data_IF_853229731206
#
_entry.id   IF_853229731206
#
_cell.length_a   1.000
_cell.length_b   1.000
_cell.length_c   1.000
_cell.angle_alpha   90.00
_cell.angle_beta   90.00
_cell.angle_gamma   90.00
#
_symmetry.space_group_name_H-M   'P 1'
#
loop_
_entity.id
_entity.type
_entity.pdbx_description
1 polymer ?
#
# COMPACT_ATOMS: atom_id res chain seq x y z
N UNK A 1 -9.28 16.05 31.88
CA UNK A 1 -8.83 16.30 30.43
C UNK A 1 -7.46 15.80 29.79
N UNK A 2 -6.51 15.86 30.78
CA UNK A 2 -4.94 14.71 30.18
C UNK A 2 -5.40 13.29 29.93
N UNK A 3 -6.11 13.16 30.58
CA UNK A 3 -6.19 10.93 30.38
C UNK A 3 -7.31 11.04 29.39
N UNK A 4 -8.46 11.56 28.78
CA UNK A 4 -9.02 11.83 27.72
C UNK A 4 -8.17 11.86 26.37
N UNK A 5 -7.19 12.64 26.48
CA UNK A 5 -6.46 12.96 25.56
C UNK A 5 -5.04 11.82 25.07
N UNK A 6 -5.01 10.98 26.30
CA UNK A 6 -3.99 9.81 26.05
C UNK A 6 -5.08 8.52 25.84
N UNK A 7 -6.18 8.40 26.12
CA UNK A 7 -7.10 7.67 25.06
C UNK A 7 -7.36 7.54 23.89
N UNK A 8 -7.61 8.99 23.43
CA UNK A 8 -7.83 9.04 22.01
C UNK A 8 -6.14 9.30 21.08
N UNK A 9 -5.21 9.31 21.63
CA UNK A 9 -3.97 9.07 20.99
C UNK A 9 -3.58 7.33 21.00
N UNK A 10 -4.35 6.27 21.81
CA UNK A 10 -4.05 5.04 21.75
C UNK A 10 -4.67 4.58 20.91
N UNK A 11 -6.40 4.91 20.71
CA UNK A 11 -7.18 4.58 19.47
C UNK A 11 -6.90 5.42 18.67
N UNK A 12 -5.82 6.09 18.13
CA UNK A 12 -5.76 6.81 16.69
C UNK A 12 -4.73 5.57 16.23
N UNK A 13 -3.25 5.59 17.03
CA UNK A 13 -2.15 4.45 17.00
C UNK A 13 -2.90 2.70 16.35
N UNK A 14 -4.00 2.77 17.26
CA UNK A 14 -4.36 1.26 16.78
C UNK A 14 -5.36 1.34 15.85
N UNK A 15 -6.31 2.33 15.05
CA UNK A 15 -6.58 2.23 13.98
C UNK A 15 -5.41 2.23 12.83
N UNK A 16 -4.38 3.17 12.95
CA UNK A 16 -3.21 2.76 12.13
C UNK A 16 -2.47 1.39 11.91
N UNK A 17 -2.74 0.62 12.97
CA UNK A 17 -2.40 -0.65 13.36
C UNK A 17 -2.97 -1.53 12.46
N UNK A 18 -4.41 -1.46 12.53
CA UNK A 18 -5.44 -2.41 12.35
C UNK A 18 -5.50 -2.03 10.74
N UNK A 19 -5.49 -0.90 10.74
CA UNK A 19 -6.05 -0.14 8.71
C UNK A 19 -4.65 -0.27 7.95
N UNK A 20 -4.20 -1.32 7.48
CA UNK A 20 -2.88 -1.85 7.34
C UNK A 20 -2.85 -0.12 5.93
N UNK A 21 -1.47 0.13 5.72
CA UNK A 21 -1.40 1.05 4.96
C UNK A 21 -1.82 0.79 3.04
N UNK A 22 -1.57 1.82 2.62
CA UNK A 22 -2.10 1.67 1.07
C UNK A 22 -0.94 2.26 0.03
N UNK A 23 -0.88 1.61 -1.00
CA UNK A 23 0.07 2.50 -1.95
C UNK A 23 0.34 1.71 -3.22
N UNK A 24 0.87 2.01 -4.25
CA UNK A 24 0.87 1.45 -5.11
C UNK A 24 2.33 0.31 -4.82
N UNK A 25 2.17 -0.98 -6.13
CA UNK A 25 2.85 -2.08 -5.94
C UNK A 25 4.19 -1.52 -6.39
N UNK A 26 5.39 -2.11 -6.20
CA UNK A 26 6.78 -1.62 -7.10
C UNK A 26 7.42 -2.91 -7.92
N UNK A 27 8.07 -3.34 -8.87
CA UNK A 27 8.87 -4.02 -9.43
C UNK A 27 10.09 -4.16 -8.71
N UNK A 28 10.96 -5.01 -9.13
CA UNK A 28 12.21 -5.36 -8.93
C UNK A 28 12.94 -4.22 -8.88
N UNK A 29 12.56 -3.19 -9.80
CA UNK A 29 13.47 -2.01 -9.70
C UNK A 29 13.31 -0.52 -8.85
N UNK A 30 11.89 -1.39 -7.93
CA UNK A 30 11.07 0.39 -7.25
C UNK A 30 10.42 1.04 -7.97
N UNK A 31 10.29 0.76 -9.37
CA UNK A 31 9.15 1.68 -10.30
C UNK A 31 7.79 0.65 -9.63
N UNK A 32 6.95 1.68 -9.99
CA UNK A 32 5.29 1.25 -10.12
C UNK A 32 4.96 0.19 -10.42
N UNK A 33 4.89 -0.66 -10.01
CA UNK A 33 4.32 -1.86 -11.30
C UNK A 33 3.23 -1.96 -12.21
N UNK A 34 3.13 -1.91 -13.37
CA UNK A 34 2.51 -1.64 -14.30
C UNK A 34 1.09 -2.82 -14.25
N UNK A 35 -0.21 -2.31 -14.80
CA UNK A 35 -1.28 -2.82 -15.10
C UNK A 35 -1.61 -2.40 -16.25
N UNK A 36 -1.44 -1.86 -17.25
CA UNK A 36 -1.42 -1.80 -18.28
C UNK A 36 -2.13 -2.66 -19.33
N UNK A 37 -1.44 -3.96 -19.53
CA UNK A 37 -1.74 -5.10 -20.46
C UNK A 37 -2.16 -6.40 -19.70
N UNK A 38 -2.17 -5.95 -18.43
CA UNK A 38 -2.46 -6.73 -17.34
C UNK A 38 -3.89 -7.78 -17.57
N UNK A 39 -4.51 -8.90 -17.00
CA UNK A 39 -5.47 -9.12 -16.94
C UNK A 39 -6.60 -8.56 -15.59
N UNK A 40 -8.22 -8.52 -16.01
CA UNK A 40 -8.41 -7.84 -14.70
C UNK A 40 -8.17 -8.84 -13.65
N UNK A 41 -8.00 -8.52 -11.95
CA UNK A 41 -7.72 -9.05 -11.16
C UNK A 41 -5.77 -9.76 -11.04
N UNK A 42 -5.34 -8.85 -11.91
CA UNK A 42 -3.88 -9.22 -12.20
C UNK A 42 -3.51 -8.46 -10.56
N UNK A 43 -3.78 -7.33 -10.02
CA UNK A 43 -3.73 -6.59 -8.89
C UNK A 43 -3.66 -6.84 -8.11
N UNK A 44 -5.08 -7.58 -7.60
CA UNK A 44 -5.50 -8.05 -6.62
C UNK A 44 -4.52 -9.37 -6.09
N UNK A 45 -4.41 -9.80 -6.91
CA UNK A 45 -3.82 -11.04 -6.68
C UNK A 45 -2.07 -10.84 -6.64
N UNK A 46 -1.78 -10.05 -6.94
CA UNK A 46 -0.47 -9.93 -6.79
C UNK A 46 -0.24 -8.87 -5.71
N UNK A 47 -1.33 -7.88 -5.30
CA UNK A 47 -1.06 -7.45 -3.66
C UNK A 47 -1.34 -8.13 -2.49
N UNK A 48 -1.94 -8.96 -2.47
CA UNK A 48 -2.38 -10.05 -1.58
C UNK A 48 -1.24 -11.09 -1.36
N UNK A 49 0.05 -11.70 -2.89
CA UNK A 49 0.82 -12.28 -2.72
C UNK A 49 2.04 -11.49 -2.15
N UNK A 50 2.58 -10.82 -3.04
CA UNK A 50 3.90 -10.42 -2.76
C UNK A 50 3.66 -9.21 -1.91
N UNK A 51 2.32 -8.44 -1.42
CA UNK A 51 2.71 -7.42 -0.40
C UNK A 51 1.75 -8.05 1.04
N UNK A 52 1.21 -9.28 0.36
CA UNK A 52 0.65 -9.54 2.24
C UNK A 52 -0.70 -8.24 2.23
N UNK A 53 -1.00 -7.74 1.04
CA UNK A 53 -2.24 -6.89 1.40
C UNK A 53 -3.73 -7.55 1.54
N UNK A 54 -4.43 -6.73 1.34
CA UNK A 54 -6.05 -7.26 1.63
C UNK A 54 -6.73 -7.58 0.33
N UNK A 55 -6.34 -6.48 -0.28
CA UNK A 55 -6.34 -6.27 -1.77
C UNK A 55 -6.11 -5.45 -2.86
N UNK A 56 -5.87 -5.19 -3.81
CA UNK A 56 -5.58 -4.60 -5.17
C UNK A 56 -6.24 -4.47 -6.00
N UNK A 57 -6.21 -3.00 -7.01
CA UNK A 57 -6.93 -3.10 -8.46
C UNK A 57 -5.83 -2.34 -9.12
N UNK A 58 -6.11 -2.16 -10.50
CA UNK A 58 -5.38 -1.58 -11.61
C UNK A 58 -6.16 0.23 -11.19
N UNK A 59 -5.11 0.81 -10.34
CA UNK A 59 -5.48 2.25 -10.60
C UNK A 59 -4.18 2.99 -12.04
N UNK A 60 -5.39 2.26 -12.71
CA UNK A 60 -4.49 2.76 -14.53
C UNK A 60 -3.79 4.02 -14.48
N UNK A 61 -2.09 3.80 -14.49
CA UNK A 61 -1.42 2.55 -15.32
C UNK A 61 -1.28 1.63 -14.27
N UNK A 62 -0.91 1.70 -12.46
CA UNK A 62 -0.23 1.29 -12.01
C UNK A 62 -0.99 0.07 -10.92
N UNK A 63 -0.32 -1.12 -10.37
CA UNK A 63 -1.28 -1.90 -9.33
C UNK A 63 -1.49 -0.69 -8.08
N UNK A 64 -2.24 -0.73 -7.15
CA UNK A 64 -2.51 0.00 -6.40
C UNK A 64 -3.20 -0.99 -5.22
N UNK A 65 -2.43 -1.02 -3.94
CA UNK A 65 -2.67 -2.01 -2.78
C UNK A 65 -3.71 -1.59 -1.65
N UNK A 66 -4.39 -2.12 -0.90
CA UNK A 66 -5.02 -2.15 0.29
C UNK A 66 -4.46 -2.96 1.36
N UNK A 67 -4.51 -2.33 3.14
CA UNK A 67 -4.41 -2.76 3.52
C UNK A 67 -3.13 -3.75 3.89
N UNK A 68 -1.91 -3.14 3.09
CA UNK A 68 -0.20 -3.83 3.22
C UNK A 68 -0.09 -3.64 4.85
N UNK A 69 0.95 -4.42 5.64
CA UNK A 69 1.75 -4.33 6.67
C UNK A 69 2.40 -3.42 6.20
N UNK A 70 2.57 -2.35 7.65
CA UNK A 70 3.14 -0.98 7.86
C UNK A 70 5.02 -1.53 7.10
N UNK A 71 5.75 -2.93 7.51
CA UNK A 71 6.97 -2.84 7.32
C UNK A 71 7.31 -3.10 5.81
N UNK A 72 5.82 -3.55 5.58
CA UNK A 72 6.68 -4.02 3.78
C UNK A 72 6.19 -2.37 2.83
N UNK A 73 7.29 -2.58 2.05
CA UNK A 73 7.47 -0.92 1.21
C UNK A 73 6.00 -1.09 0.38
N UNK A 74 5.66 -0.15 -0.32
CA UNK A 74 5.24 0.66 -1.09
C UNK A 74 5.74 1.90 -1.82
N UNK A 75 5.25 2.12 -3.00
CA UNK A 75 6.15 3.20 -4.29
C UNK A 75 6.21 4.48 -3.11
N UNK A 76 6.89 5.31 -3.12
CA UNK A 76 7.26 6.75 -2.60
C UNK A 76 8.02 7.23 -3.80
N UNK A 77 7.33 8.24 -4.12
CA UNK A 77 7.97 9.45 -4.42
C UNK A 77 9.36 9.95 -4.84
N UNK A 78 10.06 10.16 -3.16
CA UNK A 78 10.85 10.70 -2.82
C UNK A 78 12.15 9.72 -3.41
N UNK A 79 11.81 8.28 -3.38
CA UNK A 79 12.74 7.04 -3.81
C UNK A 79 12.51 6.69 -5.05
N UNK A 80 11.59 7.64 -6.16
CA UNK A 80 11.57 7.64 -7.18
C UNK A 80 12.48 7.38 -7.91
N UNK A 81 12.82 5.84 -8.57
CA UNK A 81 14.05 5.62 -9.60
C UNK A 81 13.55 5.79 -11.21
N UNK A 82 12.51 5.89 -11.40
CA UNK A 82 11.31 5.60 -12.48
C UNK A 82 10.93 6.53 -13.23
N UNK A 83 11.20 7.50 -14.38
CA UNK A 83 10.51 8.52 -14.87
C UNK A 83 10.90 9.79 -14.46
N UNK A 84 12.06 10.29 -14.64
CA UNK A 84 11.98 11.99 -14.54
C UNK A 84 11.34 12.95 -15.09
#
# INVERSE_FOLDING_TARGET
MKGFLLFISILMMIGTIVVGKEGYAMDHEGCKFSCFIRPSGFCDGYCKTHLKASSGYCAWPACYCYGVPSNIKVWDYATNKCGK
#
